data_IF_427449259366
#
_entry.id   IF_427449259366
#
_cell.length_a   1.000
_cell.length_b   1.000
_cell.length_c   1.000
_cell.angle_alpha   90.00
_cell.angle_beta   90.00
_cell.angle_gamma   90.00
#
_symmetry.space_group_name_H-M   'P 1'
#
loop_
_entity.id
_entity.type
_entity.pdbx_description
1 polymer ?
#
# COMPACT_ATOMS: atom_id res chain seq x y z
N UNK A 1 -0.40 18.02 -8.36
CA UNK A 1 0.00 17.75 -7.29
C UNK A 1 1.27 17.37 -7.49
N UNK A 2 2.36 17.69 -6.60
CA UNK A 2 3.81 17.11 -6.52
C UNK A 2 3.89 16.12 -5.77
N UNK A 3 4.62 15.16 -5.87
CA UNK A 3 5.07 13.76 -5.05
C UNK A 3 5.43 14.11 -3.82
N UNK A 4 6.45 15.14 -4.03
CA UNK A 4 7.45 15.28 -2.59
C UNK A 4 6.40 16.46 -1.56
N UNK A 5 5.42 17.05 -2.51
CA UNK A 5 4.05 17.73 -1.24
C UNK A 5 3.32 16.41 -0.96
N UNK A 6 2.88 15.54 -1.02
CA UNK A 6 2.02 14.24 -0.79
C UNK A 6 3.20 13.38 0.30
N UNK A 7 4.35 13.34 0.15
CA UNK A 7 5.19 12.74 0.75
C UNK A 7 5.59 13.63 2.13
N UNK A 8 5.61 15.24 2.16
CA UNK A 8 5.73 15.53 3.31
C UNK A 8 4.39 16.23 4.29
N UNK A 9 3.25 15.51 3.48
CA UNK A 9 1.61 15.35 3.80
C UNK A 9 1.64 14.44 4.69
N UNK A 10 2.56 13.06 4.21
CA UNK A 10 2.20 11.72 4.50
C UNK A 10 3.16 11.17 5.83
N UNK A 11 4.37 12.44 5.79
CA UNK A 11 5.26 12.38 6.79
C UNK A 11 6.61 11.51 6.41
N UNK A 12 6.44 11.06 5.46
CA UNK A 12 7.78 10.21 4.51
C UNK A 12 8.90 10.64 4.88
N UNK A 13 9.22 12.46 4.42
CA UNK A 13 10.28 13.09 4.77
C UNK A 13 10.85 13.26 5.62
N UNK A 14 9.76 13.39 6.88
CA UNK A 14 9.90 13.74 7.91
C UNK A 14 10.57 12.36 8.67
N UNK A 15 10.19 11.02 8.13
CA UNK A 15 10.51 9.78 8.82
C UNK A 15 11.66 9.72 8.52
N UNK A 16 12.10 9.89 6.93
CA UNK A 16 13.55 9.77 6.35
C UNK A 16 14.82 10.93 7.31
N UNK A 17 14.18 11.78 7.35
CA UNK A 17 15.31 13.16 8.40
C UNK A 17 15.59 12.71 9.52
N UNK A 18 14.36 12.03 10.14
CA UNK A 18 14.93 11.44 11.89
C UNK A 18 15.68 10.25 11.54
N UNK A 19 15.23 9.16 10.43
CA UNK A 19 16.55 7.73 10.51
C UNK A 19 17.69 8.15 9.86
N UNK A 20 18.02 9.32 9.13
CA UNK A 20 19.09 9.86 8.65
C UNK A 20 19.85 10.62 9.40
N UNK A 21 19.42 11.51 10.53
CA UNK A 21 19.75 12.49 11.78
C UNK A 21 19.91 13.42 10.93
N UNK A 22 19.17 13.66 9.65
CA UNK A 22 19.59 15.29 8.88
C UNK A 22 18.34 16.31 9.36
N UNK A 23 18.47 17.70 8.77
CA UNK A 23 17.38 18.27 8.56
C UNK A 23 16.46 18.10 7.78
N UNK A 24 15.43 18.28 8.14
CA UNK A 24 14.25 18.09 7.09
C UNK A 24 13.78 19.42 5.65
N UNK A 25 14.30 20.10 5.76
CA UNK A 25 14.89 21.02 4.64
C UNK A 25 15.98 20.33 3.96
N UNK A 26 16.75 19.72 4.55
CA UNK A 26 17.73 18.96 3.44
C UNK A 26 17.47 17.32 3.04
N UNK A 27 16.48 16.79 3.50
CA UNK A 27 15.80 15.88 3.31
C UNK A 27 15.09 15.82 1.94
N UNK A 28 14.40 17.25 2.17
CA UNK A 28 13.39 17.78 1.03
C UNK A 28 14.31 17.83 0.12
N UNK A 29 15.23 18.84 -0.21
CA UNK A 29 16.06 19.07 -1.05
C UNK A 29 16.95 18.13 -1.84
N UNK A 30 17.43 16.87 -1.13
CA UNK A 30 17.71 15.62 -1.33
C UNK A 30 16.38 14.66 -2.56
N UNK A 31 15.64 14.90 -1.96
CA UNK A 31 13.93 14.32 -2.40
C UNK A 31 13.97 14.87 -3.46
N UNK A 32 13.74 16.46 -3.96
CA UNK A 32 13.54 17.32 -5.06
C UNK A 32 14.63 16.63 -6.16
N UNK A 33 15.88 15.94 -5.83
CA UNK A 33 17.18 16.16 -6.29
C UNK A 33 16.68 14.62 -7.27
N UNK A 34 16.72 13.51 -6.33
CA UNK A 34 16.11 12.39 -6.93
C UNK A 34 15.20 12.06 -7.24
N UNK A 35 14.29 12.41 -7.02
CA UNK A 35 12.71 12.13 -7.43
C UNK A 35 12.64 12.03 -8.89
N UNK A 36 13.22 13.04 -9.90
CA UNK A 36 13.34 12.96 -11.42
C UNK A 36 13.86 11.81 -11.75
N UNK A 37 15.15 11.52 -11.46
CA UNK A 37 15.73 9.95 -11.37
C UNK A 37 14.94 8.65 -10.67
N UNK A 38 14.44 8.73 -10.18
CA UNK A 38 13.60 7.33 -9.95
C UNK A 38 12.28 7.40 -10.51
N UNK A 39 11.93 8.43 -10.43
CA UNK A 39 10.62 8.00 -11.56
C UNK A 39 10.83 8.13 -13.10
N UNK A 40 12.32 8.44 -13.20
CA UNK A 40 12.41 8.77 -14.76
C UNK A 40 12.68 6.81 -14.90
N UNK A 41 13.40 6.15 -13.90
CA UNK A 41 14.30 4.79 -13.76
C UNK A 41 12.38 3.96 -14.06
N UNK A 42 11.57 4.21 -12.79
CA UNK A 42 10.42 3.71 -12.93
C UNK A 42 9.69 4.00 -14.36
N UNK A 43 9.70 5.11 -14.64
CA UNK A 43 9.29 4.79 -16.22
C UNK A 43 9.74 3.84 -17.31
N UNK A 44 11.25 3.82 -17.39
CA UNK A 44 11.97 3.21 -18.14
C UNK A 44 11.47 1.49 -17.75
N UNK A 45 11.25 1.36 -16.37
CA UNK A 45 11.00 0.29 -16.26
C UNK A 45 9.66 -0.25 -16.98
N UNK A 46 8.67 0.24 -16.56
CA UNK A 46 7.41 0.21 -17.30
C UNK A 46 7.78 -0.33 -18.89
N UNK A 47 8.14 1.23 -19.72
CA UNK A 47 8.40 0.88 -20.88
C UNK A 47 8.83 0.09 -21.28
N UNK A 48 9.83 -1.39 -20.55
CA UNK A 48 10.94 -2.34 -21.02
C UNK A 48 9.71 -3.43 -20.59
N UNK A 49 8.98 -3.52 -19.67
CA UNK A 49 8.37 -4.45 -18.84
C UNK A 49 7.33 -5.01 -19.94
N UNK A 50 7.17 -4.72 -21.15
CA UNK A 50 6.68 -5.13 -22.36
C UNK A 50 5.78 -4.09 -23.09
N UNK A 51 5.65 -4.13 -24.37
CA UNK A 51 4.33 -2.85 -24.87
C UNK A 51 3.10 -3.32 -25.53
N UNK A 52 2.22 -2.84 -24.77
CA UNK A 52 0.68 -2.68 -25.38
C UNK A 52 -0.28 -2.26 -23.85
N UNK A 53 -0.48 -0.46 -24.13
CA UNK A 53 -1.67 -0.37 -23.45
C UNK A 53 -2.23 -0.74 -21.64
N UNK A 54 -2.30 0.17 -20.96
CA UNK A 54 -3.06 0.07 -19.95
C UNK A 54 -2.19 -0.66 -18.49
N UNK A 55 -1.48 -1.33 -18.96
CA UNK A 55 -1.49 -2.78 -18.05
C UNK A 55 0.21 -2.50 -17.81
N UNK A 56 1.22 -1.77 -18.15
CA UNK A 56 2.68 -1.14 -17.57
C UNK A 56 2.61 -1.15 -15.82
N UNK A 57 1.96 -0.24 -15.45
CA UNK A 57 1.22 0.04 -14.10
C UNK A 57 1.10 -0.92 -13.11
N UNK A 58 0.56 -2.13 -13.89
CA UNK A 58 0.05 -2.96 -13.28
C UNK A 58 0.88 -4.44 -13.25
N UNK A 59 2.10 -4.62 -14.34
CA UNK A 59 3.15 -5.66 -14.15
C UNK A 59 3.80 -4.71 -13.02
N UNK A 60 4.14 -3.79 -12.81
CA UNK A 60 5.25 -3.17 -12.10
C UNK A 60 4.29 -3.38 -10.62
N UNK A 61 3.51 -2.58 -10.29
CA UNK A 61 2.74 -3.14 -9.40
C UNK A 61 2.19 -4.47 -8.83
N UNK A 62 2.37 -5.34 -9.66
CA UNK A 62 2.50 -6.76 -9.16
C UNK A 62 3.93 -6.87 -8.82
N UNK A 63 5.05 -6.48 -9.36
CA UNK A 63 6.49 -6.60 -9.10
C UNK A 63 6.46 -6.15 -7.44
N UNK A 64 5.75 -4.61 -7.66
CA UNK A 64 6.43 -3.64 -6.67
C UNK A 64 5.63 -4.60 -5.37
N UNK A 65 4.19 -5.22 -5.43
CA UNK A 65 3.67 -6.33 -4.35
C UNK A 65 4.54 -7.58 -4.19
N UNK A 66 5.25 -7.76 -5.01
CA UNK A 66 6.42 -8.92 -4.61
C UNK A 66 7.17 -8.53 -3.86
N UNK A 67 7.93 -7.26 -3.68
CA UNK A 67 8.52 -6.62 -3.01
C UNK A 67 8.29 -6.08 -1.99
N UNK A 68 7.07 -5.88 -1.39
CA UNK A 68 6.48 -5.67 0.03
C UNK A 68 5.63 -4.67 -0.47
N UNK A 69 5.18 -4.12 -1.69
CA UNK A 69 3.81 -3.66 -2.00
C UNK A 69 3.44 -2.17 -1.36
N UNK A 70 2.41 -2.10 -0.90
CA UNK A 70 2.48 -1.19 0.50
C UNK A 70 2.76 -1.04 1.75
N UNK A 71 3.39 -2.07 2.16
CA UNK A 71 4.34 -2.30 3.36
C UNK A 71 5.40 -1.99 3.00
N UNK A 72 6.23 -1.12 1.69
CA UNK A 72 7.41 -0.90 1.59
C UNK A 72 7.34 0.59 2.36
N UNK A 73 6.00 1.63 1.66
CA UNK A 73 5.56 2.64 2.40
C UNK A 73 5.17 2.44 4.22
N UNK A 74 4.64 1.58 4.66
CA UNK A 74 4.32 1.49 5.74
C UNK A 74 5.93 1.07 6.85
N UNK A 75 6.58 0.42 5.95
CA UNK A 75 8.01 0.16 6.82
C UNK A 75 8.81 1.61 7.05
N UNK A 76 8.67 2.74 5.80
CA UNK A 76 9.31 3.48 6.00
C UNK A 76 9.04 5.13 6.91
N UNK A 77 7.06 4.97 7.02
CA UNK A 77 6.71 4.99 8.16
C UNK A 77 6.75 4.93 9.18
N UNK A 78 7.32 3.67 9.76
CA UNK A 78 7.65 2.93 11.22
C UNK A 78 8.82 3.21 11.41
N UNK A 79 8.29 3.87 13.35
CA UNK A 79 9.46 3.97 13.85
C UNK A 79 10.30 2.84 13.89
N UNK A 80 11.10 1.97 12.95
CA UNK A 80 11.46 0.68 12.67
C UNK A 80 12.23 1.47 11.86
N UNK A 81 13.82 0.79 11.84
CA UNK A 81 14.95 1.08 10.85
C UNK A 81 14.71 0.36 9.35
N UNK A 82 14.62 1.67 8.72
CA UNK A 82 13.91 1.45 7.00
C UNK A 82 14.71 0.18 6.56
N UNK A 83 14.14 -0.84 5.85
CA UNK A 83 15.15 -2.40 5.61
C UNK A 83 15.89 -1.63 4.31
N UNK A 84 17.24 -1.55 4.22
CA UNK A 84 17.59 -0.66 3.04
C UNK A 84 17.83 -1.78 1.88
N UNK A 85 17.72 -3.49 2.76
CA UNK A 85 17.57 -4.09 1.79
C UNK A 85 16.23 -3.92 0.53
N UNK A 86 15.42 -3.82 0.89
CA UNK A 86 13.85 -3.95 -0.28
C UNK A 86 14.50 -2.54 -0.83
N UNK A 87 14.77 -1.79 -0.18
CA UNK A 87 15.34 0.04 -1.20
C UNK A 87 16.51 -0.37 -2.50
N UNK A 88 17.05 -1.39 -1.76
CA UNK A 88 18.59 -1.72 -2.71
C UNK A 88 17.85 -2.58 -3.87
N UNK A 89 16.83 -3.63 -3.49
CA UNK A 89 16.20 -4.29 -4.62
C UNK A 89 15.01 -3.97 -5.90
N UNK A 90 14.52 -2.46 -4.93
CA UNK A 90 13.53 -1.73 -6.21
C UNK A 90 14.38 -0.91 -6.79
N UNK A 91 15.59 -0.30 -6.30
CA UNK A 91 16.65 0.08 -7.10
C UNK A 91 17.29 -0.50 -8.41
N UNK A 92 17.75 -2.04 -7.97
CA UNK A 92 17.96 -2.48 -9.06
C UNK A 92 17.33 -2.79 -10.18
N UNK A 93 15.69 -3.42 -9.61
CA UNK A 93 14.79 -3.24 -10.43
C UNK A 93 14.50 -2.30 -11.49
N UNK A 94 14.44 -0.85 -10.92
CA UNK A 94 14.67 0.55 -12.13
C UNK A 94 15.52 1.22 -12.63
N UNK A 95 16.61 1.08 -12.15
CA UNK A 95 17.85 1.45 -12.63
C UNK A 95 19.02 0.47 -13.42
N UNK A 96 18.72 -1.08 -13.29
CA UNK A 96 19.06 -1.90 -13.89
C UNK A 96 20.36 -2.11 -13.19
N UNK A 97 21.10 -1.66 -12.69
CA UNK A 97 22.58 -1.65 -12.52
C UNK A 97 22.80 -0.24 -10.89
N UNK A 98 24.05 -0.76 -10.10
CA UNK A 98 24.13 -0.20 -8.60
C UNK A 98 24.97 0.96 -9.45
N UNK A 99 25.52 0.55 -10.65
CA UNK A 99 26.19 2.15 -11.10
C UNK A 99 25.19 3.03 -11.55
N UNK A 100 24.17 2.92 -11.96
CA UNK A 100 23.76 4.01 -12.39
C UNK A 100 22.94 4.79 -10.72
N UNK A 101 22.44 3.78 -9.82
CA UNK A 101 21.82 4.15 -8.58
C UNK A 101 23.41 5.69 -7.89
N UNK A 102 23.98 4.62 -7.98
CA UNK A 102 25.37 5.56 -7.34
C UNK A 102 25.69 6.85 -8.05
N UNK A 103 25.64 6.71 -9.62
CA UNK A 103 25.48 7.88 -10.03
C UNK A 103 24.50 8.90 -10.25
N UNK A 104 22.81 8.88 -10.13
CA UNK A 104 22.39 9.20 -9.63
C UNK A 104 22.41 9.75 -8.49
N UNK A 105 22.98 9.33 -7.30
CA UNK A 105 23.01 9.81 -5.84
C UNK A 105 24.59 11.04 -6.08
N UNK A 106 25.55 10.89 -6.80
CA UNK A 106 26.44 11.71 -7.13
C UNK A 106 25.81 13.08 -7.97
N UNK A 107 25.05 12.31 -9.11
CA UNK A 107 24.28 14.27 -9.43
C UNK A 107 23.39 15.04 -8.30
N UNK A 108 22.73 14.04 -7.59
CA UNK A 108 21.94 14.76 -6.90
C UNK A 108 22.91 15.69 -5.65
N UNK A 109 23.82 14.92 -5.18
CA UNK A 109 25.04 15.50 -4.39
C UNK A 109 25.51 16.92 -4.94
N UNK A 110 26.25 16.49 -6.05
CA UNK A 110 26.39 18.11 -7.04
C UNK A 110 25.98 19.09 -6.77
N UNK A 111 24.34 18.87 -6.88
CA UNK A 111 23.06 19.99 -7.26
C UNK A 111 23.03 20.41 -6.08
N UNK A 112 22.86 19.71 -5.15
CA UNK A 112 22.35 20.09 -3.49
C UNK A 112 23.29 20.30 -2.58
N UNK A 113 24.28 20.24 -2.46
CA UNK A 113 25.75 20.08 -1.66
C UNK A 113 25.11 19.55 -0.72
N UNK A 114 24.34 18.24 -0.57
CA UNK A 114 24.60 17.58 0.53
C UNK A 114 25.32 16.31 0.09
N UNK A 115 25.79 15.74 1.45
CA UNK A 115 27.08 14.75 0.91
C UNK A 115 26.71 13.65 0.65
N UNK A 116 27.29 12.94 -0.64
CA UNK A 116 27.17 11.92 -1.43
C UNK A 116 27.06 10.44 -0.42
N UNK A 117 27.73 10.35 0.65
CA UNK A 117 27.06 9.47 1.66
C UNK A 117 25.37 9.31 2.01
N UNK A 118 25.05 10.41 2.61
CA UNK A 118 23.74 11.20 2.78
C UNK A 118 22.91 10.70 2.20
N UNK A 119 23.10 10.83 0.82
CA UNK A 119 21.86 10.71 -0.49
C UNK A 119 22.44 9.37 -0.94
N UNK A 120 22.99 8.47 -0.81
CA UNK A 120 23.11 7.03 -1.01
C UNK A 120 22.68 6.23 -0.10
N UNK A 121 22.59 6.64 1.01
CA UNK A 121 21.47 6.46 2.23
C UNK A 121 20.00 6.89 2.18
N UNK A 122 19.57 8.03 1.44
CA UNK A 122 18.08 8.23 1.09
C UNK A 122 17.83 7.64 -0.17
N UNK A 123 18.54 7.59 -0.61
CA UNK A 123 18.40 6.73 -2.48
C UNK A 123 17.39 5.63 -2.51
N UNK A 124 17.54 4.77 -1.11
CA UNK A 124 16.64 3.26 -0.86
C UNK A 124 15.60 3.60 0.01
N UNK A 125 15.42 4.49 0.50
CA UNK A 125 14.28 4.38 1.48
C UNK A 125 13.49 6.15 0.70
N UNK A 126 13.78 6.58 -0.33
CA UNK A 126 13.02 7.27 -1.37
C UNK A 126 12.49 6.75 -2.13
N UNK A 127 13.20 5.30 -2.58
CA UNK A 127 12.61 4.51 -3.80
C UNK A 127 11.77 3.48 -2.84
N UNK A 128 12.05 3.18 -1.70
CA UNK A 128 10.69 2.12 -1.36
C UNK A 128 9.19 3.21 -1.13
N UNK A 129 9.63 4.41 -0.31
CA UNK A 129 8.90 5.91 -0.15
C UNK A 129 7.73 5.85 -1.66
N UNK A 130 8.51 6.22 -2.95
CA UNK A 130 7.57 6.16 -3.80
C UNK A 130 7.11 4.57 -4.01
N UNK A 131 7.85 3.44 -4.35
CA UNK A 131 7.31 2.32 -4.85
C UNK A 131 6.12 2.16 -3.93
N UNK A 132 5.93 1.90 -2.42
CA UNK A 132 5.22 1.72 -1.59
C UNK A 132 4.03 2.75 -2.31
N UNK A 133 4.50 4.26 -2.42
CA UNK A 133 2.96 5.03 -2.85
C UNK A 133 2.20 4.76 -3.86
N UNK A 134 3.19 4.02 -4.91
CA UNK A 134 2.67 4.15 -6.26
C UNK A 134 1.98 2.40 -6.27
N UNK A 135 2.35 1.49 -5.80
CA UNK A 135 1.78 0.39 -4.99
C UNK A 135 0.63 0.44 -4.49
N UNK A 136 0.35 1.00 -3.70
CA UNK A 136 -1.05 1.74 -2.90
C UNK A 136 -1.64 2.14 -3.91
N UNK A 137 -1.18 3.36 -4.66
CA UNK A 137 -2.23 3.89 -5.51
C UNK A 137 -2.77 2.58 -6.81
N UNK A 138 -2.03 2.11 -7.22
CA UNK A 138 -2.04 1.04 -8.16
C UNK A 138 -2.74 -0.15 -7.87
N UNK A 139 -2.80 -0.74 -6.29
CA UNK A 139 -3.75 -1.93 -5.93
C UNK A 139 -5.35 -1.22 -5.32
N UNK A 140 -5.30 -0.15 -5.11
CA UNK A 140 -6.40 0.88 -4.96
C UNK A 140 -7.43 0.20 -5.83
N UNK A 141 -7.02 -0.11 -7.24
CA UNK A 141 -8.05 -0.47 -8.10
C UNK A 141 -8.46 -1.76 -7.82
N UNK A 142 -7.41 -2.88 -7.30
CA UNK A 142 -8.19 -4.24 -7.56
C UNK A 142 -7.85 -4.86 -6.16
N UNK A 143 -7.16 -4.69 -5.27
CA UNK A 143 -6.58 -5.72 -4.28
C UNK A 143 -7.19 -4.92 -2.57
N UNK A 144 -7.72 -5.95 -2.04
CA UNK A 144 -8.12 -5.56 -0.62
C UNK A 144 -7.06 -6.03 0.10
N UNK A 145 -6.62 -5.47 0.65
CA UNK A 145 -5.34 -5.43 1.73
C UNK A 145 -4.71 -4.57 2.24
N UNK A 146 -5.41 -4.00 2.90
CA UNK A 146 -4.49 -2.66 3.82
C UNK A 146 -5.97 -1.41 4.56
N UNK A 147 -6.46 -1.41 5.56
CA UNK A 147 -7.33 -0.96 6.17
C UNK A 147 -8.48 -0.34 5.24
N UNK A 148 -8.70 -0.73 4.28
CA UNK A 148 -9.99 -0.94 3.73
C UNK A 148 -10.49 -1.72 3.79
N UNK A 149 -9.95 -2.78 3.65
CA UNK A 149 -10.60 -4.37 3.84
C UNK A 149 -11.01 -4.71 5.50
N UNK A 150 -10.85 -4.14 6.38
CA UNK A 150 -11.09 -3.91 7.47
C UNK A 150 -12.42 -3.16 7.57
N UNK A 151 -12.81 -1.92 7.14
CA UNK A 151 -13.86 -0.96 6.82
C UNK A 151 -15.33 -1.56 5.86
N UNK A 152 -14.39 -2.50 4.79
CA UNK A 152 -14.72 -3.34 3.89
C UNK A 152 -15.71 -4.52 4.03
N UNK A 153 -15.26 -4.98 5.00
CA UNK A 153 -15.87 -6.39 5.91
C UNK A 153 -16.15 -5.64 6.79
N UNK A 154 -16.46 -4.71 7.19
CA UNK A 154 -17.53 -4.01 8.82
C UNK A 154 -18.67 -3.20 7.77
N UNK A 155 -18.39 -2.55 7.14
CA UNK A 155 -19.06 -1.93 6.31
C UNK A 155 -19.96 -2.66 4.88
N UNK A 156 -19.41 -3.99 4.59
CA UNK A 156 -20.27 -4.82 3.54
C UNK A 156 -20.88 -6.01 4.50
N UNK A 157 -19.82 -6.14 6.02
CA UNK A 157 -20.90 -6.66 6.56
C UNK A 157 -22.34 -6.32 7.59
N UNK A 158 -22.63 -5.15 6.93
CA UNK A 158 -23.45 -3.94 7.33
C UNK A 158 -24.14 -3.85 6.45
N UNK A 159 -23.62 -3.85 5.17
CA UNK A 159 -24.38 -3.89 4.20
C UNK A 159 -24.99 -4.77 2.85
N UNK A 160 -24.35 -6.31 3.15
CA UNK A 160 -24.53 -7.17 2.37
C UNK A 160 -24.96 -8.79 2.84
N UNK A 161 -26.17 -8.72 3.09
CA UNK A 161 -26.53 -9.96 3.72
C UNK A 161 -26.37 -11.60 2.67
N UNK A 162 -25.59 -12.30 3.28
CA UNK A 162 -25.93 -13.87 2.83
C UNK A 162 -25.00 -14.87 2.80
N UNK A 163 -25.11 -16.00 3.40
CA UNK A 163 -24.75 -16.80 3.51
C UNK A 163 -23.32 -17.58 4.47
N UNK A 164 -23.22 -18.38 5.11
CA UNK A 164 -22.34 -18.48 6.29
C UNK A 164 -21.12 -20.02 5.52
N UNK A 165 -20.45 -20.21 6.40
CA UNK A 165 -19.45 -20.24 8.05
C UNK A 165 -17.94 -20.29 7.62
N UNK A 166 -17.34 -20.39 8.76
CA UNK A 166 -16.53 -20.93 9.73
C UNK A 166 -15.96 -19.75 10.79
N UNK A 167 -15.94 -20.16 12.20
CA UNK A 167 -15.03 -20.22 13.28
C UNK A 167 -14.76 -18.54 13.62
N UNK A 168 -15.08 -17.97 15.15
CA UNK A 168 -14.83 -17.38 15.52
C UNK A 168 -15.19 -16.14 16.66
N UNK A 169 -15.18 -16.10 17.64
CA UNK A 169 -15.38 -15.50 19.19
C UNK A 169 -16.49 -14.41 18.83
N UNK A 170 -17.33 -14.01 19.84
CA UNK A 170 -17.78 -13.43 20.69
C UNK A 170 -18.57 -11.89 20.66
N UNK A 171 -19.73 -11.82 20.61
CA UNK A 171 -20.61 -11.01 20.90
C UNK A 171 -21.97 -11.07 21.37
N UNK A 172 -22.39 -11.42 22.34
CA UNK A 172 -23.48 -11.22 22.66
C UNK A 172 -23.97 -10.26 23.20
N UNK A 173 -25.13 -9.91 22.65
CA UNK A 173 -26.42 -9.46 23.32
C UNK A 173 -27.62 -9.27 22.21
N UNK A 174 -27.25 -9.54 20.63
CA UNK A 174 -27.69 -9.16 19.66
C UNK A 174 -28.26 -10.58 18.91
N UNK A 175 -27.75 -11.49 18.86
CA UNK A 175 -27.42 -13.04 18.04
C UNK A 175 -29.38 -13.85 18.88
N UNK A 176 -29.55 -12.82 20.10
CA UNK A 176 -30.34 -14.04 20.76
C UNK A 176 -31.82 -13.67 19.82
N UNK A 177 -31.93 -12.71 19.32
CA UNK A 177 -33.55 -12.99 18.68
C UNK A 177 -33.15 -13.29 17.17
N UNK A 178 -31.80 -13.16 16.51
CA UNK A 178 -32.20 -14.25 15.25
C UNK A 178 -31.96 -15.75 15.63
N UNK A 179 -31.54 -16.41 16.31
CA UNK A 179 -31.52 -17.96 16.82
C UNK A 179 -32.78 -17.84 17.41
N UNK A 180 -34.04 -16.84 17.27
CA UNK A 180 -35.17 -17.72 18.29
C UNK A 180 -36.30 -17.21 16.91
N UNK A 181 -35.67 -16.20 15.37
CA UNK A 181 -36.42 -16.06 14.14
C UNK A 181 -36.04 -17.72 13.25
N UNK A 182 -34.85 -18.11 13.79
CA UNK A 182 -34.44 -19.08 13.42
C UNK A 182 -34.35 -20.85 13.35
N UNK A 183 -35.56 -21.26 13.64
CA UNK A 183 -35.89 -22.04 15.00
C UNK A 183 -35.56 -23.28 13.93
N UNK A 184 -35.67 -23.48 13.14
CA UNK A 184 -35.59 -24.73 12.08
C UNK A 184 -33.90 -25.11 11.55
N UNK A 185 -33.25 -23.68 11.05
CA UNK A 185 -32.11 -23.88 10.64
C UNK A 185 -31.64 -23.88 9.33
N UNK A 186 -32.55 -23.23 9.05
CA UNK A 186 -32.22 -22.99 7.28
C UNK A 186 -31.81 -21.82 6.69
N UNK A 187 -31.90 -21.12 7.86
CA UNK A 187 -31.10 -19.66 7.28
C UNK A 187 -32.01 -18.44 6.34
N UNK A 188 -33.14 -19.06 6.41
CA UNK A 188 -34.27 -17.85 5.85
C UNK A 188 -35.66 -17.45 6.15
N UNK A 189 -35.82 -16.59 6.96
CA UNK A 189 -36.85 -16.29 7.85
C UNK A 189 -37.99 -16.01 6.96
N UNK A 190 -38.30 -15.74 5.58
CA UNK A 190 -38.91 -15.63 5.14
C UNK A 190 -40.02 -16.82 4.81
N UNK A 191 -39.25 -17.57 4.51
CA UNK A 191 -39.95 -19.40 4.77
C UNK A 191 -40.77 -19.80 5.78
N UNK A 192 -39.83 -19.25 6.83
CA UNK A 192 -40.84 -19.81 8.25
C UNK A 192 -42.11 -18.97 8.15
N UNK A 193 -42.44 -17.10 7.69
CA UNK A 193 -43.13 -16.35 8.30
C UNK A 193 -44.35 -16.82 7.29
N UNK A 194 -43.62 -17.48 5.82
CA UNK A 194 -44.60 -17.72 4.75
C UNK A 194 -45.59 -19.26 5.26
N UNK A 195 -44.57 -20.44 6.07
CA UNK A 195 -44.89 -21.60 6.93
C UNK A 195 -46.10 -20.91 7.99
N UNK A 196 -45.51 -20.43 8.62
CA UNK A 196 -46.69 -19.74 9.98
C UNK A 196 -48.25 -18.93 9.39
N UNK A 197 -48.56 -18.55 8.28
CA UNK A 197 -49.10 -17.88 7.63
C UNK A 197 -49.95 -19.20 6.96
N UNK A 198 -49.55 -19.81 6.58
CA UNK A 198 -49.93 -20.87 5.42
C UNK A 198 -50.86 -22.01 6.79
N UNK A 199 -50.32 -22.65 8.00
CA UNK A 199 -50.76 -23.31 8.63
C UNK A 199 -52.04 -22.60 9.81
N UNK A 200 -52.36 -20.91 9.74
CA UNK A 200 -53.27 -20.16 10.28
C UNK A 200 -54.85 -20.42 9.80
N UNK A 201 -54.87 -20.82 8.29
CA UNK A 201 -55.95 -20.93 7.53
C UNK A 201 -56.20 -22.27 6.36
N UNK A 202 -55.98 -23.31 8.08
CA UNK A 202 -56.74 -24.36 7.57
C UNK A 202 -57.33 -25.13 8.84
#
# INVERSE_FOLDING_TARGET
>A
MNLTEILSQTGGIESMAKDLGIPPAMAKQGAEALLPAILGGFKKQAQGAGSGGGDALGGLGGLLGQLGGGGLLDAVLSPEPTPVEAGNDVLGQIFGTKEVSRSVAGDAAAKTGIDAGTLKKMLPILAMLVAGYMAKQGDGTNSGGGFGGMLGNVLGGAMGGGAAPAAGSGSGALGGLGSLLDLDGDGNPLDDIIGMAGKLRG
#
